data_IF_304396579918
#
_entry.id   IF_304396579918
#
_cell.length_a   1.000
_cell.length_b   1.000
_cell.length_c   1.000
_cell.angle_alpha   90.00
_cell.angle_beta   90.00
_cell.angle_gamma   90.00
#
_symmetry.space_group_name_H-M   'P 1'
#
loop_
_entity.id
_entity.type
_entity.pdbx_description
1 polymer ?
#
# COMPACT_ATOMS: atom_id res chain seq x y z
N UNK A 1 11.65 -13.22 2.51
CA UNK A 1 13.46 -12.48 2.78
C UNK A 1 14.35 -13.46 3.89
N UNK A 2 13.09 -13.93 5.06
CA UNK A 2 14.24 -14.75 5.83
C UNK A 2 14.63 -16.04 5.42
N UNK A 3 14.01 -17.02 4.44
CA UNK A 3 13.85 -18.07 4.16
C UNK A 3 15.69 -18.06 3.10
N UNK A 4 16.16 -17.07 2.81
CA UNK A 4 16.70 -17.01 1.94
C UNK A 4 18.65 -16.73 2.39
N UNK A 5 18.51 -16.00 3.76
CA UNK A 5 19.70 -15.70 4.60
C UNK A 5 19.72 -17.05 5.63
N UNK A 6 19.13 -17.58 5.50
CA UNK A 6 19.23 -19.11 6.47
C UNK A 6 18.67 -20.22 5.88
N UNK A 7 18.83 -20.39 4.47
CA UNK A 7 18.55 -21.61 4.09
C UNK A 7 19.63 -22.74 4.46
N UNK A 8 20.57 -22.32 4.63
CA UNK A 8 22.10 -23.19 5.01
C UNK A 8 22.07 -24.03 6.11
N UNK A 9 21.28 -23.09 7.25
CA UNK A 9 21.08 -23.84 8.55
C UNK A 9 19.69 -24.48 8.49
N UNK A 10 18.81 -24.46 7.39
CA UNK A 10 17.80 -25.20 7.52
C UNK A 10 18.01 -26.41 6.83
N UNK A 11 18.98 -26.64 5.87
CA UNK A 11 19.76 -27.59 5.09
C UNK A 11 20.43 -28.52 6.26
N UNK A 12 21.23 -28.08 7.02
CA UNK A 12 21.95 -28.84 8.54
C UNK A 12 20.63 -29.26 9.45
N UNK A 13 19.74 -28.71 9.60
CA UNK A 13 18.56 -29.25 10.66
C UNK A 13 17.72 -30.06 9.97
N UNK A 14 17.46 -29.56 8.77
CA UNK A 14 17.27 -31.16 7.85
C UNK A 14 17.95 -32.39 7.94
N UNK A 15 19.01 -31.87 7.42
CA UNK A 15 20.19 -33.20 7.30
C UNK A 15 20.57 -34.24 8.31
N UNK A 16 20.11 -33.41 9.54
CA UNK A 16 21.19 -33.89 10.99
C UNK A 16 19.57 -34.04 11.63
N UNK A 17 18.26 -33.96 11.42
CA UNK A 17 17.10 -33.95 11.99
C UNK A 17 17.50 -32.97 13.73
N UNK A 18 18.33 -32.28 14.04
CA UNK A 18 18.37 -31.87 14.81
C UNK A 18 18.23 -30.04 14.74
N UNK A 19 17.71 -29.54 15.40
CA UNK A 19 17.22 -27.91 15.61
C UNK A 19 18.57 -27.28 16.13
N UNK A 20 18.95 -26.15 15.41
CA UNK A 20 20.36 -25.69 15.62
C UNK A 20 20.45 -25.04 16.80
N UNK A 21 21.20 -25.54 17.62
CA UNK A 21 21.27 -25.17 18.96
C UNK A 21 21.31 -23.44 19.48
N UNK A 22 22.17 -23.09 18.44
CA UNK A 22 22.15 -21.39 18.59
C UNK A 22 20.44 -20.74 18.15
N UNK A 23 19.85 -21.43 17.53
CA UNK A 23 18.51 -20.52 17.32
C UNK A 23 17.79 -20.58 18.16
N UNK A 24 17.81 -18.84 18.77
CA UNK A 24 16.34 -18.40 20.06
C UNK A 24 15.14 -18.47 19.59
N UNK A 25 15.10 -19.91 20.66
CA UNK A 25 13.73 -20.26 20.69
C UNK A 25 13.19 -20.03 21.86
N UNK A 26 11.70 -19.93 22.40
CA UNK A 26 11.45 -20.09 23.23
C UNK A 26 11.29 -21.44 23.87
N UNK A 27 11.58 -22.20 25.33
CA UNK A 27 11.91 -23.47 25.83
C UNK A 27 11.06 -24.27 25.15
N UNK A 28 9.50 -24.12 25.71
CA UNK A 28 8.29 -24.78 24.99
C UNK A 28 8.46 -24.85 23.43
N UNK A 29 8.49 -23.64 22.38
CA UNK A 29 8.45 -23.98 21.02
C UNK A 29 9.68 -25.45 20.51
N UNK A 30 11.11 -25.34 21.34
CA UNK A 30 11.95 -26.35 20.80
C UNK A 30 11.01 -27.88 21.20
N UNK A 31 10.94 -27.84 22.57
CA UNK A 31 10.49 -28.90 23.22
C UNK A 31 9.35 -29.55 21.99
N UNK A 32 8.65 -28.84 21.71
CA UNK A 32 7.12 -29.18 20.98
C UNK A 32 7.90 -29.71 19.07
N UNK A 33 9.14 -28.85 18.47
CA UNK A 33 9.41 -29.45 17.41
C UNK A 33 10.75 -30.31 17.67
N UNK A 34 11.25 -30.32 18.39
CA UNK A 34 12.25 -31.42 18.53
C UNK A 34 11.70 -32.72 17.98
N UNK A 35 11.18 -33.29 18.27
CA UNK A 35 10.04 -35.02 18.28
C UNK A 35 10.35 -35.14 17.07
N UNK A 36 9.51 -33.60 16.37
CA UNK A 36 8.41 -33.77 14.77
C UNK A 36 10.02 -33.89 14.49
N UNK A 37 11.35 -33.17 14.14
CA UNK A 37 12.39 -33.10 12.67
C UNK A 37 12.79 -34.68 13.38
N UNK A 38 13.16 -35.14 11.68
CA UNK A 38 14.02 -36.32 11.95
C UNK A 38 14.61 -36.06 10.81
N UNK A 39 16.29 -37.18 10.81
CA UNK A 39 16.99 -36.64 9.67
C UNK A 39 16.17 -36.82 8.50
N UNK A 40 16.33 -36.33 7.40
CA UNK A 40 16.06 -36.04 6.32
C UNK A 40 17.24 -35.46 5.09
N UNK A 41 18.35 -36.21 5.17
CA UNK A 41 19.28 -35.94 3.84
C UNK A 41 18.86 -35.71 2.58
N UNK A 42 18.01 -36.36 2.28
CA UNK A 42 17.49 -36.17 0.57
C UNK A 42 16.43 -34.86 0.53
N UNK A 43 15.82 -34.77 1.66
CA UNK A 43 15.08 -33.33 1.78
C UNK A 43 16.06 -32.08 1.52
N UNK A 44 16.97 -32.26 2.37
CA UNK A 44 17.81 -31.33 2.74
C UNK A 44 18.57 -30.94 1.63
N UNK A 45 19.25 -32.28 0.97
CA UNK A 45 19.73 -31.92 -0.55
C UNK A 45 18.60 -31.07 -1.65
N UNK A 46 17.41 -31.38 -1.81
CA UNK A 46 15.82 -30.76 -2.30
C UNK A 46 16.67 -29.62 -2.10
N UNK A 47 15.74 -29.14 -1.37
CA UNK A 47 16.18 -27.55 -0.84
C UNK A 47 17.58 -27.02 -1.25
N UNK A 48 18.52 -27.20 -0.82
CA UNK A 48 20.08 -26.71 -1.41
C UNK A 48 19.88 -26.82 -2.38
N UNK A 49 19.64 -27.85 -3.33
CA UNK A 49 19.82 -27.69 -4.90
C UNK A 49 18.44 -26.39 -5.49
N UNK A 50 17.07 -26.24 -4.54
CA UNK A 50 15.82 -25.35 -4.90
C UNK A 50 16.97 -23.89 -4.75
N UNK A 51 17.76 -23.38 -3.75
CA UNK A 51 18.29 -22.75 -3.40
C UNK A 51 19.66 -22.41 -4.54
N UNK A 52 20.37 -23.54 -4.86
CA UNK A 52 21.02 -23.06 -5.52
C UNK A 52 20.95 -22.50 -6.88
N UNK A 53 19.52 -22.65 -7.43
CA UNK A 53 19.11 -22.42 -8.73
C UNK A 53 18.59 -20.79 -8.39
N UNK A 54 18.55 -19.98 -7.50
CA UNK A 54 18.43 -18.67 -7.49
C UNK A 54 16.54 -18.84 -6.97
N UNK A 55 16.13 -17.47 -7.15
CA UNK A 55 14.77 -17.41 -6.59
C UNK A 55 13.20 -17.94 -7.27
N UNK A 56 13.93 -17.53 -8.63
CA UNK A 56 12.60 -17.47 -10.01
C UNK A 56 11.63 -18.80 -9.20
N UNK A 57 10.88 -19.27 -9.61
CA UNK A 57 9.55 -20.45 -8.87
C UNK A 57 10.41 -21.09 -8.09
N UNK A 58 10.80 -20.32 -6.94
CA UNK A 58 11.44 -21.39 -5.75
C UNK A 58 10.36 -22.05 -4.90
N UNK A 59 9.30 -21.31 -4.73
CA UNK A 59 8.09 -21.79 -4.00
C UNK A 59 7.59 -23.18 -4.72
N UNK A 60 7.39 -23.41 -5.92
CA UNK A 60 7.39 -24.39 -6.64
C UNK A 60 8.26 -25.34 -6.51
N UNK A 61 9.58 -25.23 -6.32
CA UNK A 61 10.72 -26.28 -6.44
C UNK A 61 10.89 -26.40 -4.95
N UNK A 62 10.58 -25.83 -3.66
CA UNK A 62 10.60 -26.02 -2.44
C UNK A 62 9.35 -27.10 -2.03
N UNK A 63 7.99 -26.72 -2.40
CA UNK A 63 6.79 -27.55 -2.21
C UNK A 63 6.32 -28.35 -4.10
N UNK A 64 6.57 -28.78 -4.18
CA UNK A 64 6.54 -29.29 -6.07
C UNK A 64 4.86 -29.24 -5.90
N UNK A 65 3.69 -30.25 -4.64
CA UNK A 65 1.97 -30.28 -4.71
C UNK A 65 1.66 -28.92 -4.70
N UNK A 66 2.55 -27.76 -4.39
CA UNK A 66 1.87 -26.47 -4.62
C UNK A 66 1.07 -25.92 -5.55
N UNK A 67 -0.20 -25.96 -5.61
CA UNK A 67 -1.01 -25.48 -6.15
C UNK A 67 -1.91 -24.07 -6.64
N UNK A 68 -2.27 -23.81 -4.90
CA UNK A 68 -2.62 -22.67 -4.43
C UNK A 68 -1.95 -22.15 -3.53
N UNK A 69 -1.77 -20.61 -3.56
CA UNK A 69 -1.51 -19.76 -2.53
C UNK A 69 -2.27 -18.99 -1.84
N UNK A 70 -3.29 -19.47 -0.31
CA UNK A 70 -4.02 -18.60 0.21
C UNK A 70 -3.08 -17.19 0.18
N UNK A 71 -3.60 -15.82 -0.01
CA UNK A 71 -3.11 -14.59 0.04
C UNK A 71 -3.37 -13.21 0.01
N UNK A 72 -3.87 -12.34 0.69
CA UNK A 72 -4.19 -11.05 -0.17
C UNK A 72 -3.27 -10.43 -1.07
N UNK A 73 -3.54 -9.99 -2.18
CA UNK A 73 -3.16 -9.47 -3.28
C UNK A 73 -3.84 -8.18 -3.93
N UNK A 74 -4.89 -8.07 -3.26
CA UNK A 74 -5.10 -6.64 -3.66
C UNK A 74 -5.17 -5.39 -2.61
N UNK A 75 -5.83 -3.85 -2.65
CA UNK A 75 -5.04 -2.54 -2.69
C UNK A 75 -3.44 -2.57 -2.58
N UNK A 76 -3.34 -2.20 -1.23
CA UNK A 76 -2.10 -2.16 -0.68
C UNK A 76 -0.73 -3.38 -1.30
N UNK A 77 -1.36 -4.51 -1.14
CA UNK A 77 -0.47 -5.43 -1.42
C UNK A 77 -0.46 -5.84 -2.77
N UNK A 78 -1.28 -5.20 -3.94
CA UNK A 78 -1.17 -4.78 -5.23
C UNK A 78 0.11 -5.41 -6.07
N UNK A 79 0.94 -3.83 -5.08
CA UNK A 79 2.21 -3.61 -5.62
C UNK A 79 3.32 -4.85 -5.28
N UNK A 80 2.64 -5.76 -4.52
CA UNK A 80 4.19 -6.77 -4.37
C UNK A 80 3.79 -8.09 -5.47
N UNK A 81 2.35 -8.21 -5.75
CA UNK A 81 2.02 -9.88 -6.81
C UNK A 81 3.18 -9.63 -7.90
N UNK A 82 4.17 -8.97 -8.30
CA UNK A 82 4.41 -9.27 -9.43
C UNK A 82 5.31 -10.08 -9.16
N UNK A 83 6.16 -9.43 -7.87
CA UNK A 83 7.29 -10.56 -7.86
C UNK A 83 6.76 -11.39 -6.77
N UNK A 84 5.62 -11.64 -6.24
CA UNK A 84 5.16 -12.95 -5.45
C UNK A 84 5.39 -13.92 -6.76
N UNK A 85 4.62 -13.68 -7.96
CA UNK A 85 4.32 -14.65 -9.08
C UNK A 85 5.58 -15.45 -9.19
N UNK A 86 6.83 -14.37 -9.19
CA UNK A 86 7.91 -14.69 -9.96
C UNK A 86 8.65 -15.70 -8.66
N UNK A 87 8.34 -15.43 -7.54
CA UNK A 87 8.50 -16.58 -6.47
C UNK A 87 7.53 -17.90 -6.46
N UNK A 88 5.98 -18.15 -7.24
CA UNK A 88 5.64 -18.71 -6.92
C UNK A 88 6.12 -19.61 -8.40
N UNK A 89 6.40 -18.78 -9.64
CA UNK A 89 6.16 -19.75 -10.65
C UNK A 89 4.35 -19.60 -11.80
N UNK A 90 4.94 -20.11 -12.74
CA UNK A 90 3.18 -20.08 -13.59
C UNK A 90 2.21 -21.19 -13.34
N UNK A 91 2.33 -22.16 -12.20
CA UNK A 91 1.60 -23.41 -12.31
C UNK A 91 0.74 -23.01 -11.23
N UNK A 92 1.08 -22.00 -9.90
CA UNK A 92 0.58 -22.02 -8.91
C UNK A 92 -0.13 -20.17 -8.72
N UNK A 93 -1.83 -20.76 -8.66
CA UNK A 93 -2.73 -19.92 -8.47
C UNK A 93 -2.90 -18.92 -7.06
N UNK A 94 -3.28 -17.98 -7.29
CA UNK A 94 -3.18 -16.97 -6.28
C UNK A 94 -5.04 -16.82 -5.70
N UNK A 95 -5.05 -17.32 -4.40
CA UNK A 95 -6.25 -16.90 -3.76
C UNK A 95 -6.48 -16.04 -2.45
N UNK A 96 -7.07 -14.42 -2.62
CA UNK A 96 -7.07 -14.25 -1.05
C UNK A 96 -8.51 -14.60 -0.79
N UNK A 97 -9.48 -15.31 -0.85
CA UNK A 97 -10.35 -15.85 -0.50
C UNK A 97 -11.46 -15.18 0.42
N UNK A 98 -11.48 -14.13 1.15
CA UNK A 98 -12.26 -13.28 1.88
C UNK A 98 -11.74 -11.94 1.84
N UNK A 99 -12.37 -10.89 1.43
CA UNK A 99 -12.06 -9.41 1.65
C UNK A 99 -13.29 -8.89 3.01
N UNK A 100 -12.52 -9.29 4.15
CA UNK A 100 -12.95 -8.62 5.33
C UNK A 100 -12.46 -7.67 6.17
N UNK A 101 -12.69 -7.14 6.28
CA UNK A 101 -12.44 -5.87 8.40
C UNK A 101 -12.89 -6.90 9.35
N UNK A 102 -12.42 -6.21 10.50
CA UNK A 102 -12.70 -6.44 11.30
C UNK A 102 -14.68 -6.32 12.42
N UNK A 103 -15.05 -5.69 11.47
CA UNK A 103 -16.50 -5.24 11.43
C UNK A 103 -17.09 -6.27 11.06
N UNK A 104 -16.79 -7.14 9.41
CA UNK A 104 -17.72 -7.53 8.94
C UNK A 104 -16.69 -8.39 7.91
N UNK A 105 -16.92 -9.56 7.48
CA UNK A 105 -16.59 -10.17 6.21
C UNK A 105 -17.97 -9.48 5.01
N UNK A 106 -17.12 -8.55 4.29
CA UNK A 106 -17.65 -8.36 3.23
C UNK A 106 -17.70 -8.41 1.84
N UNK A 107 -16.73 -9.49 1.34
CA UNK A 107 -16.81 -10.40 0.26
C UNK A 107 -16.02 -11.04 0.04
N UNK A 108 -16.45 -12.35 -0.81
CA UNK A 108 -15.80 -13.91 -1.07
C UNK A 108 -15.71 -14.02 -2.27
N UNK A 109 -13.65 -14.05 -2.76
CA UNK A 109 -13.67 -14.33 -4.25
C UNK A 109 -14.20 -15.78 -4.32
N UNK A 110 -14.78 -16.08 -5.45
CA UNK A 110 -15.28 -16.70 -6.13
C UNK A 110 -14.37 -18.13 -7.26
N UNK A 111 -12.88 -17.03 -7.66
CA UNK A 111 -12.65 -17.65 -8.97
C UNK A 111 -11.16 -17.31 -8.12
N UNK A 112 -10.25 -18.18 -8.92
CA UNK A 112 -8.96 -18.72 -8.39
C UNK A 112 -8.02 -17.29 -9.51
N UNK A 113 -6.95 -16.86 -9.21
CA UNK A 113 -6.23 -15.46 -9.33
C UNK A 113 -7.07 -14.31 -10.31
N UNK A 114 -8.09 -14.05 -9.49
CA UNK A 114 -9.16 -12.97 -9.07
C UNK A 114 -8.66 -11.79 -8.37
N UNK A 115 -9.29 -10.90 -8.92
CA UNK A 115 -9.30 -9.75 -7.87
C UNK A 115 -10.76 -9.15 -7.79
N UNK A 116 -11.38 -9.95 -8.15
CA UNK A 116 -12.77 -9.93 -7.99
C UNK A 116 -13.55 -10.37 -6.42
N UNK A 117 -14.59 -10.07 -5.84
CA UNK A 117 -14.92 -10.22 -4.92
C UNK A 117 -16.70 -10.39 -5.02
N UNK A 118 -17.23 -11.00 -4.83
CA UNK A 118 -18.47 -10.82 -4.31
C UNK A 118 -19.30 -10.85 -3.26
N UNK A 119 -20.38 -10.06 -3.26
CA UNK A 119 -20.90 -9.51 -1.56
C UNK A 119 -21.03 -10.60 -0.96
N UNK A 120 -20.42 -10.68 0.09
CA UNK A 120 -20.81 -12.11 1.01
C UNK A 120 -22.04 -11.38 1.82
N UNK A 121 -23.59 -11.76 0.63
CA UNK A 121 -24.95 -11.96 1.64
C UNK A 121 -25.57 -12.30 2.86
N UNK A 122 -25.26 -12.14 3.85
CA UNK A 122 -25.95 -12.56 5.18
C UNK A 122 -24.73 -12.54 6.53
N UNK A 123 -24.03 -11.87 6.25
CA UNK A 123 -22.77 -11.68 7.16
C UNK A 123 -22.70 -10.68 7.83
N UNK A 124 -23.53 -9.53 7.26
CA UNK A 124 -23.98 -8.14 7.84
C UNK A 124 -24.97 -7.55 6.64
N UNK A 125 -25.63 -6.47 6.99
CA UNK A 125 -26.76 -5.50 6.27
C UNK A 125 -25.39 -4.62 6.05
N UNK A 126 -25.70 -4.58 4.59
CA UNK A 126 -24.90 -3.48 2.89
C UNK A 126 -25.72 -2.41 2.66
N UNK A 127 -24.96 -1.15 3.21
CA UNK A 127 -25.50 -0.42 2.18
C UNK A 127 -24.00 0.77 1.75
N UNK A 128 -24.14 1.43 0.89
CA UNK A 128 -23.73 1.64 -0.35
C UNK A 128 -23.70 3.33 -0.18
N UNK A 129 -22.45 4.38 -0.31
CA UNK A 129 -22.65 5.69 0.07
C UNK A 129 -22.32 6.09 -1.70
N UNK A 130 -22.83 6.23 -2.56
CA UNK A 130 -21.81 6.94 -3.96
C UNK A 130 -20.58 7.98 -3.69
N UNK A 131 -20.34 7.66 -4.80
CA UNK A 131 -18.66 8.70 -4.01
C UNK A 131 -19.49 9.90 -4.22
N UNK A 132 -20.17 10.01 -5.18
CA UNK A 132 -20.48 11.51 -5.90
C UNK A 132 -21.12 12.19 -4.75
N UNK A 133 -21.35 11.33 -3.74
CA UNK A 133 -22.52 12.12 -2.60
C UNK A 133 -21.34 11.70 -0.54
N UNK A 134 -20.18 11.37 -1.43
CA UNK A 134 -19.63 10.93 -0.23
C UNK A 134 -18.96 11.93 0.85
N UNK A 135 -19.26 13.45 0.75
CA UNK A 135 -18.75 14.53 1.05
C UNK A 135 -19.97 15.34 1.87
N UNK A 136 -21.19 14.93 1.41
CA UNK A 136 -21.97 15.30 2.11
C UNK A 136 -22.44 15.01 3.54
N UNK A 137 -22.78 16.30 4.37
CA UNK A 137 -23.11 15.99 5.85
C UNK A 137 -24.13 14.85 5.77
N UNK A 138 -24.74 14.36 5.24
CA UNK A 138 -25.96 13.05 5.44
C UNK A 138 -25.85 13.07 3.99
N UNK A 139 -24.71 11.14 3.59
CA UNK A 139 -25.08 11.01 2.28
C UNK A 139 -26.02 10.02 2.49
N UNK A 140 -26.78 10.01 1.01
CA UNK A 140 -27.82 8.90 0.76
C UNK A 140 -27.08 7.68 0.23
N UNK A 141 -27.78 6.83 0.59
CA UNK A 141 -26.76 5.26 0.83
C UNK A 141 -28.16 4.18 -0.49
N UNK A 142 -27.27 3.64 -0.90
CA UNK A 142 -28.39 2.63 -2.04
C UNK A 142 -28.00 0.87 -1.17
N UNK A 143 -29.10 0.10 -1.80
CA UNK A 143 -28.86 -0.82 -1.20
C UNK A 143 -28.03 -1.66 -2.70
N UNK A 144 -27.70 -2.94 -2.51
CA UNK A 144 -26.70 -3.94 -3.11
C UNK A 144 -27.59 -4.15 -4.23
N UNK A 145 -29.03 -4.02 -4.37
CA UNK A 145 -29.62 -4.02 -5.77
C UNK A 145 -29.35 -2.95 -6.71
N UNK A 146 -29.23 -2.04 -5.97
CA UNK A 146 -29.07 -1.05 -6.70
C UNK A 146 -27.70 -0.33 -7.85
N UNK A 147 -27.04 -1.05 -7.06
CA UNK A 147 -25.21 -0.48 -7.50
C UNK A 147 -25.05 -0.71 -8.92
N UNK A 148 -24.53 0.48 -9.29
CA UNK A 148 -24.25 0.17 -11.24
C UNK A 148 -22.76 0.04 -11.35
N UNK A 149 -22.50 -0.57 -12.48
CA UNK A 149 -21.67 -0.92 -12.87
C UNK A 149 -20.61 -0.09 -13.51
N UNK A 150 -19.53 -0.21 -12.97
CA UNK A 150 -18.10 0.61 -12.97
C UNK A 150 -18.54 1.74 -12.09
N UNK A 151 -19.10 1.95 -10.86
CA UNK A 151 -19.18 3.29 -10.42
C UNK A 151 -18.81 2.41 -8.97
N UNK A 152 -18.22 3.63 -8.24
CA UNK A 152 -17.30 3.34 -6.80
C UNK A 152 -18.41 3.94 -5.99
N UNK A 153 -18.76 2.87 -4.83
CA UNK A 153 -19.23 3.14 -3.48
C UNK A 153 -18.35 3.05 -2.25
N UNK A 154 -18.48 3.70 -1.36
CA UNK A 154 -18.13 3.36 0.14
C UNK A 154 -19.26 2.54 0.81
N UNK A 155 -18.62 1.51 1.30
CA UNK A 155 -19.06 0.45 2.17
C UNK A 155 -19.66 0.98 3.25
N UNK A 156 -20.79 0.79 3.83
CA UNK A 156 -21.77 1.00 5.38
C UNK A 156 -22.25 -0.56 5.95
N UNK A 157 -21.92 -0.19 6.67
CA UNK A 157 -21.85 -2.09 7.36
C UNK A 157 -22.86 -1.90 8.48
N UNK A 158 -24.04 -2.71 8.67
CA UNK A 158 -24.81 -2.38 9.93
C UNK A 158 -24.88 -4.37 10.22
N UNK A 159 -24.05 -4.70 11.29
CA UNK A 159 -23.47 -5.59 11.78
C UNK A 159 -24.65 -6.38 13.21
N UNK A 160 -24.77 -7.58 13.69
CA UNK A 160 -25.74 -7.93 14.60
C UNK A 160 -24.89 -7.47 16.12
N UNK A 161 -23.44 -7.30 16.10
CA UNK A 161 -22.40 -7.37 17.36
C UNK A 161 -22.97 -5.27 18.00
N UNK A 162 -23.61 -4.92 17.33
CA UNK A 162 -24.29 -3.36 17.33
C UNK A 162 -23.53 -2.06 16.61
N UNK A 163 -22.96 -2.25 15.37
CA UNK A 163 -22.45 -1.20 14.33
C UNK A 163 -23.77 -1.26 13.66
N UNK A 164 -24.38 0.17 13.72
CA UNK A 164 -25.07 0.42 12.65
C UNK A 164 -25.50 1.66 11.67
N UNK A 165 -25.43 1.72 10.58
CA UNK A 165 -25.08 2.20 9.49
C UNK A 165 -23.82 2.75 9.70
N UNK A 166 -22.48 1.77 10.18
CA UNK A 166 -21.16 2.26 10.09
C UNK A 166 -20.55 2.91 9.09
N UNK A 167 -19.85 3.65 8.44
CA UNK A 167 -19.14 3.74 7.35
C UNK A 167 -17.84 3.04 7.54
N UNK A 168 -18.04 2.38 7.01
CA UNK A 168 -16.32 1.84 7.14
C UNK A 168 -15.36 2.28 6.59
N UNK A 169 -15.16 3.23 5.86
CA UNK A 169 -14.37 3.86 4.59
C UNK A 169 -13.41 3.39 3.47
N UNK A 170 -13.74 2.04 3.48
CA UNK A 170 -13.53 1.16 2.02
C UNK A 170 -14.43 1.62 1.02
N UNK A 171 -13.89 2.26 -0.26
CA UNK A 171 -14.15 2.37 -1.36
C UNK A 171 -14.04 1.00 -2.13
N UNK A 172 -15.08 -0.02 -2.82
CA UNK A 172 -15.09 -0.57 -3.93
C UNK A 172 -15.54 0.44 -5.58
N UNK A 173 -15.14 -1.01 -5.94
CA UNK A 173 -15.72 -0.51 -7.53
C UNK A 173 -16.60 -1.54 -7.67
N UNK A 174 -17.48 -1.89 -8.65
CA UNK A 174 -18.74 -2.65 -9.19
C UNK A 174 -18.49 -3.21 -10.40
N UNK A 175 -17.86 -4.10 -10.66
CA UNK A 175 -17.41 -4.82 -11.69
C UNK A 175 -18.16 -5.87 -12.46
N UNK A 176 -19.39 -6.38 -12.09
CA UNK A 176 -20.23 -7.12 -12.42
C UNK A 176 -21.67 -7.92 -11.11
N UNK A 177 -21.64 -8.94 -11.42
CA UNK A 177 -22.84 -9.38 -10.73
C UNK A 177 -22.59 -11.16 -11.03
N UNK A 178 -22.77 -11.55 -9.72
CA UNK A 178 -23.24 -13.38 -9.80
C UNK A 178 -24.55 -13.43 -9.34
N UNK A 179 -25.38 -13.68 -10.47
CA UNK A 179 -26.58 -13.96 -10.31
C UNK A 179 -27.26 -12.44 -9.98
N UNK A 180 -27.91 -12.14 -8.74
CA UNK A 180 -28.47 -10.86 -8.18
C UNK A 180 -27.35 -10.04 -7.05
N UNK A 181 -26.31 -10.95 -6.91
CA UNK A 181 -25.11 -10.60 -5.51
C UNK A 181 -23.99 -9.76 -6.09
N UNK A 182 -24.11 -8.66 -6.39
CA UNK A 182 -23.02 -7.52 -6.78
C UNK A 182 -21.54 -7.97 -6.27
N UNK A 183 -20.94 -7.99 -7.56
CA UNK A 183 -19.46 -8.28 -7.57
C UNK A 183 -18.58 -7.08 -7.51
N UNK A 184 -17.09 -6.92 -7.41
CA UNK A 184 -16.52 -6.00 -6.82
C UNK A 184 -15.26 -6.01 -6.33
N UNK A 185 -14.33 -5.06 -7.29
CA UNK A 185 -13.18 -5.16 -6.91
C UNK A 185 -12.71 -3.70 -5.70
N UNK A 186 -11.94 -4.08 -4.77
CA UNK A 186 -11.05 -3.03 -3.67
C UNK A 186 -11.02 -2.02 -4.47
N UNK A 187 -10.96 -0.71 -4.80
CA UNK A 187 -10.34 0.21 -5.14
C UNK A 187 -9.37 1.02 -4.15
N UNK A 188 -9.75 1.65 -2.85
CA UNK A 188 -8.84 2.25 -1.98
C UNK A 188 -10.03 2.48 -0.83
N UNK A 189 -9.02 2.99 0.90
CA UNK A 189 -10.32 3.29 1.58
C UNK A 189 -9.72 4.95 2.43
N UNK A 190 -11.06 5.82 2.24
CA UNK A 190 -10.72 6.94 2.61
C UNK A 190 -10.06 7.61 3.70
N UNK A 191 -9.29 8.76 3.46
CA UNK A 191 -7.88 8.70 4.22
C UNK A 191 -6.62 8.17 3.84
N UNK A 192 -6.78 6.81 3.40
CA UNK A 192 -5.34 6.41 2.51
C UNK A 192 -5.15 6.77 1.21
N UNK A 193 -5.94 7.71 0.32
CA UNK A 193 -5.85 8.28 -0.84
C UNK A 193 -5.49 9.76 -0.88
N UNK A 194 -4.80 10.57 -1.48
CA UNK A 194 -5.20 12.11 -2.14
C UNK A 194 -5.24 11.73 -3.05
N UNK A 195 -6.98 12.97 -3.44
CA UNK A 195 -7.52 12.73 -4.48
C UNK A 195 -7.49 14.82 -4.70
N UNK A 196 -6.97 15.02 -5.56
CA UNK A 196 -7.27 16.70 -5.81
C UNK A 196 -8.84 16.81 -7.14
N UNK A 197 -8.16 15.82 -8.48
CA UNK A 197 -8.90 15.94 -9.69
C UNK A 197 -9.34 14.40 -10.27
N UNK A 198 -9.39 13.74 -9.02
CA UNK A 198 -9.99 12.04 -9.65
C UNK A 198 -8.48 11.28 -9.81
N UNK A 199 -7.84 11.46 -9.61
CA UNK A 199 -6.45 10.80 -9.65
C UNK A 199 -5.91 9.81 -8.60
N UNK A 200 -6.75 10.00 -7.34
CA UNK A 200 -6.49 9.08 -6.41
C UNK A 200 -5.18 8.56 -5.79
N UNK A 201 -3.98 8.98 -5.33
CA UNK A 201 -2.78 8.83 -4.98
C UNK A 201 -2.79 8.09 -3.87
N UNK A 202 -2.79 6.48 -4.10
CA UNK A 202 -2.62 5.80 -2.67
C UNK A 202 -1.54 6.28 -1.53
N UNK A 203 -1.06 5.74 -0.39
CA UNK A 203 -0.13 6.14 0.35
C UNK A 203 0.95 4.91 -0.08
N UNK A 204 0.19 4.20 -0.51
CA UNK A 204 1.71 3.03 -1.20
C UNK A 204 2.39 3.53 -2.58
N UNK A 205 1.43 4.50 -3.20
CA UNK A 205 2.28 5.02 -4.41
C UNK A 205 3.08 6.21 -3.85
N UNK A 206 2.53 7.15 -3.14
CA UNK A 206 3.15 8.07 -2.64
C UNK A 206 4.80 7.76 -1.83
N UNK A 207 4.69 6.40 -1.05
CA UNK A 207 5.80 6.14 -0.13
C UNK A 207 7.17 5.37 -1.62
N UNK A 208 6.26 4.94 -2.80
CA UNK A 208 7.23 4.07 -3.68
C UNK A 208 8.04 5.23 -4.42
N UNK A 209 7.19 6.62 -4.60
CA UNK A 209 7.69 8.05 -5.77
C UNK A 209 9.01 8.72 -4.51
N UNK A 210 8.18 8.82 -3.36
CA UNK A 210 9.61 9.34 -2.14
C UNK A 210 10.42 8.86 -2.38
N UNK A 211 10.96 7.53 -1.67
CA UNK A 211 11.91 6.72 -1.69
C UNK A 211 12.96 6.26 -2.43
N UNK A 212 11.80 5.96 -3.21
CA UNK A 212 12.79 5.43 -4.90
C UNK A 212 13.41 6.68 -5.24
N UNK A 213 12.64 8.29 -5.02
CA UNK A 213 13.28 9.74 -5.46
C UNK A 213 14.20 9.80 -4.56
N UNK A 214 14.36 9.83 -3.36
CA UNK A 214 15.35 9.60 -2.03
C UNK A 214 16.83 9.07 -1.98
N UNK A 215 16.43 7.66 -2.87
CA UNK A 215 17.66 7.03 -3.19
C UNK A 215 18.78 7.15 -4.56
N UNK A 216 18.30 7.79 -5.04
CA UNK A 216 18.20 8.44 -6.68
C UNK A 216 19.01 9.74 -6.46
N UNK A 217 18.84 10.77 -5.33
CA UNK A 217 18.99 11.97 -5.19
C UNK A 217 20.01 12.48 -4.04
N UNK A 218 20.09 11.85 -3.14
CA UNK A 218 20.69 11.58 -1.78
C UNK A 218 21.83 10.89 -1.97
N UNK A 219 21.84 9.54 -2.41
CA UNK A 219 22.41 8.55 -2.09
C UNK A 219 22.64 8.06 -0.88
N UNK A 220 24.03 8.05 -0.81
CA UNK A 220 24.28 7.39 0.82
C UNK A 220 24.48 8.51 2.28
N UNK A 221 24.04 9.86 2.02
CA UNK A 221 24.57 10.88 2.61
C UNK A 221 23.35 11.34 3.43
N UNK A 222 22.35 10.88 2.99
CA UNK A 222 20.66 11.62 3.83
C UNK A 222 19.16 10.00 3.49
N UNK A 223 18.80 9.59 4.40
CA UNK A 223 17.68 9.08 4.46
C UNK A 223 16.16 9.89 4.92
N UNK A 224 15.10 9.41 3.69
CA UNK A 224 14.15 10.15 4.62
C UNK A 224 13.77 9.48 6.07
N UNK A 225 13.44 10.64 7.06
CA UNK A 225 13.06 10.15 8.89
C UNK A 225 11.59 10.23 8.48
N UNK A 226 11.23 10.34 8.00
CA UNK A 226 9.33 10.79 7.89
C UNK A 226 9.05 11.69 6.36
N UNK A 227 7.83 11.34 6.59
CA UNK A 227 6.98 12.04 4.68
C UNK A 227 5.99 12.15 5.23
N UNK A 228 4.98 13.32 4.59
CA UNK A 228 3.66 13.69 4.13
C UNK A 228 3.34 13.81 3.16
N UNK A 229 2.61 13.50 2.15
CA UNK A 229 1.81 13.93 1.15
C UNK A 229 0.71 15.06 1.07
N UNK A 230 0.59 15.54 1.03
CA UNK A 230 -0.78 16.15 1.08
C UNK A 230 -1.11 17.27 -0.28
N UNK A 231 -2.47 17.39 -0.14
CA UNK A 231 -3.04 18.64 -1.23
C UNK A 231 -2.25 20.01 -1.18
N UNK A 232 -2.87 20.80 -2.08
CA UNK A 232 -2.78 22.45 -1.84
C UNK A 232 -3.55 22.56 -1.41
N UNK A 233 -3.68 23.68 -0.31
CA UNK A 233 -5.04 24.18 -0.08
C UNK A 233 -5.29 25.32 -0.88
N UNK A 234 -6.73 25.67 -1.33
CA UNK A 234 -7.57 26.08 -2.63
C UNK A 234 -6.22 27.29 -3.48
N UNK A 235 -6.00 26.58 -4.20
CA UNK A 235 -4.88 27.75 -5.30
C UNK A 235 -5.88 27.32 -6.39
N UNK A 236 -6.12 28.05 -7.32
CA UNK A 236 -6.08 27.91 -8.99
C UNK A 236 -5.54 26.90 -9.70
N UNK A 237 -4.22 26.48 -9.17
CA UNK A 237 -4.03 25.47 -10.16
C UNK A 237 -2.91 24.18 -9.06
N UNK A 238 -3.88 23.24 -8.86
CA UNK A 238 -4.00 22.01 -8.33
C UNK A 238 -2.81 21.49 -8.25
N UNK A 239 -2.14 21.29 -6.82
CA UNK A 239 -0.84 20.42 -6.96
C UNK A 239 -0.76 19.69 -5.14
N UNK A 240 0.22 18.83 -5.41
CA UNK A 240 0.71 17.96 -4.18
C UNK A 240 1.62 18.81 -3.44
N UNK A 241 1.56 18.87 -2.29
CA UNK A 241 2.74 19.20 -1.29
C UNK A 241 3.66 17.90 -0.62
N UNK A 242 4.84 17.58 -1.11
CA UNK A 242 5.44 16.88 -0.21
C UNK A 242 6.23 17.42 1.19
N UNK A 243 6.18 17.11 2.22
CA UNK A 243 6.67 17.30 3.28
C UNK A 243 7.81 16.25 3.66
N UNK A 244 8.82 16.46 3.87
CA UNK A 244 10.02 15.03 4.28
C UNK A 244 11.31 15.52 5.23
N UNK A 245 11.45 14.74 5.98
CA UNK A 245 11.88 14.97 6.65
C UNK A 245 13.49 14.26 6.53
N UNK A 246 14.44 15.12 6.78
CA UNK A 246 16.02 13.99 6.57
C UNK A 246 16.33 13.39 7.81
N UNK A 247 17.50 12.63 7.54
CA UNK A 247 18.15 12.01 8.57
C UNK A 247 20.10 11.80 8.37
N UNK A 248 20.66 12.45 7.75
CA UNK A 248 20.65 13.26 9.36
C UNK A 248 20.27 14.90 8.88
N UNK A 249 19.95 15.64 9.95
CA UNK A 249 19.61 17.06 9.55
C UNK A 249 20.50 17.76 9.27
N UNK A 250 20.34 18.19 8.33
CA UNK A 250 21.15 19.08 7.22
C UNK A 250 22.57 18.59 6.44
N UNK A 251 23.38 18.79 5.86
CA UNK A 251 24.27 18.41 4.62
C UNK A 251 23.69 17.77 3.29
N UNK A 252 22.44 17.97 2.93
CA UNK A 252 22.22 18.14 1.56
C UNK A 252 21.64 19.51 1.30
N UNK A 253 22.77 19.73 -0.18
CA UNK A 253 22.44 20.57 -0.96
C UNK A 253 21.03 21.29 -1.28
N UNK A 254 21.00 22.63 -1.92
CA UNK A 254 20.06 22.68 -2.59
C UNK A 254 20.26 22.31 -3.82
N UNK A 255 20.79 22.15 -4.64
CA UNK A 255 20.52 21.22 -6.04
C UNK A 255 20.32 19.70 -5.89
N UNK A 256 20.68 18.61 -4.71
CA UNK A 256 20.06 18.05 -4.06
C UNK A 256 18.47 17.72 -4.10
N UNK A 257 17.81 18.87 -3.10
CA UNK A 257 16.78 19.29 -2.93
C UNK A 257 15.78 19.15 -4.47
N UNK A 258 16.17 19.98 -5.22
CA UNK A 258 16.05 20.38 -6.36
C UNK A 258 15.57 18.85 -7.22
N UNK A 259 16.51 18.08 -7.55
CA UNK A 259 16.78 16.88 -8.13
C UNK A 259 15.56 15.96 -7.16
N UNK A 260 15.68 16.11 -6.11
CA UNK A 260 14.66 15.36 -5.13
C UNK A 260 13.12 15.63 -5.48
N UNK A 261 12.61 16.44 -5.47
CA UNK A 261 11.76 17.38 -5.72
C UNK A 261 11.37 16.77 -6.82
N UNK A 262 12.19 16.56 -8.20
CA UNK A 262 12.06 16.47 -9.73
C UNK A 262 11.88 14.72 -9.81
N UNK A 263 12.66 14.19 -9.00
CA UNK A 263 12.55 12.83 -8.98
C UNK A 263 11.13 12.23 -8.33
N UNK A 264 10.33 12.96 -7.11
CA UNK A 264 9.11 12.49 -6.65
C UNK A 264 7.85 12.68 -7.64
N UNK A 265 8.22 14.07 -8.01
CA UNK A 265 7.38 14.50 -9.43
C UNK A 265 7.14 12.73 -10.76
N UNK A 266 8.64 12.99 -11.01
CA UNK A 266 8.76 11.42 -12.17
C UNK A 266 8.52 10.11 -10.88
N UNK A 267 8.19 9.77 -9.78
CA UNK A 267 7.89 8.96 -9.04
C UNK A 267 6.49 8.72 -9.19
N UNK A 268 5.74 9.93 -8.77
CA UNK A 268 4.16 10.18 -8.86
C UNK A 268 3.50 10.32 -10.31
N UNK A 269 4.19 10.44 -11.11
CA UNK A 269 3.79 9.84 -12.77
C UNK A 269 4.36 8.48 -13.29
N UNK A 270 5.08 7.99 -12.90
CA UNK A 270 5.27 6.81 -12.93
C UNK A 270 4.29 5.87 -12.21
N UNK A 271 3.95 5.89 -10.77
CA UNK A 271 3.21 5.08 -10.28
C UNK A 271 1.96 5.60 -10.15
N UNK A 272 1.37 6.53 -10.39
CA UNK A 272 -0.08 6.63 -10.41
C UNK A 272 -0.34 7.60 -12.26
N UNK A 273 -0.54 6.59 -13.29
CA UNK A 273 -0.84 7.00 -14.59
C UNK A 273 -2.01 8.53 -14.74
N UNK A 274 -3.02 8.21 -13.69
CA UNK A 274 -4.41 9.66 -13.68
C UNK A 274 -3.34 10.49 -13.47
N UNK A 275 -2.29 10.70 -12.70
CA UNK A 275 -1.93 12.26 -12.20
C UNK A 275 -0.70 12.48 -13.05
N UNK A 276 -0.16 11.31 -13.29
CA UNK A 276 0.91 11.78 -14.62
C UNK A 276 -0.39 12.65 -15.88
N UNK A 277 -1.42 11.53 -16.02
CA UNK A 277 -2.25 12.47 -17.37
C UNK A 277 -3.31 13.73 -17.13
N UNK A 278 -3.30 14.14 -15.49
CA UNK A 278 -3.89 15.41 -15.18
C UNK A 278 -2.51 16.26 -14.89
N UNK A 279 -1.05 16.26 -14.85
CA UNK A 279 -0.74 17.06 -14.72
C UNK A 279 0.76 16.81 -16.14
N UNK A 280 0.51 16.35 -16.15
CA UNK A 280 1.82 16.44 -17.51
C UNK A 280 0.97 16.63 -18.85
N UNK A 281 -0.53 15.74 -19.44
CA UNK A 281 -0.44 16.08 -20.43
C UNK A 281 -1.79 16.88 -20.69
N UNK A 282 -2.52 17.32 -19.67
CA UNK A 282 -3.55 18.07 -19.44
C UNK A 282 -3.48 19.33 -18.64
N UNK A 283 -1.89 19.47 -18.21
CA UNK A 283 -1.38 20.80 -17.41
C UNK A 283 -2.75 21.03 -16.43
N UNK A 284 -3.51 20.51 -15.64
CA UNK A 284 -4.73 20.78 -14.85
C UNK A 284 -4.21 20.68 -13.41
N UNK A 285 -3.14 19.66 -13.56
CA UNK A 285 -1.94 19.54 -11.56
C UNK A 285 -0.79 20.40 -12.20
N UNK A 286 -0.49 21.27 -11.02
CA UNK A 286 1.26 21.56 -11.59
C UNK A 286 1.73 20.47 -10.29
N UNK A 287 3.13 20.83 -11.04
CA UNK A 287 4.25 19.59 -10.21
C UNK A 287 4.40 19.93 -8.57
N UNK A 288 4.55 18.80 -7.98
CA UNK A 288 4.58 18.65 -6.60
C UNK A 288 5.76 19.86 -6.11
N UNK A 289 5.50 20.50 -4.94
CA UNK A 289 6.56 20.87 -3.88
C UNK A 289 7.13 20.36 -2.66
N UNK A 290 8.52 20.39 -2.91
CA UNK A 290 8.78 19.61 -1.89
C UNK A 290 9.14 20.62 -0.54
N UNK A 291 8.70 20.52 0.10
CA UNK A 291 9.11 20.75 1.40
C UNK A 291 9.57 20.18 2.61
N UNK A 292 10.79 20.78 3.03
CA UNK A 292 11.65 20.13 3.52
C UNK A 292 11.61 20.50 5.31
N UNK A 293 11.15 19.68 6.29
CA UNK A 293 11.16 19.90 7.82
C UNK A 293 12.66 19.71 8.26
N UNK A 294 12.17 20.10 9.61
CA UNK A 294 13.26 19.42 10.64
C UNK A 294 12.59 18.60 11.22
N UNK A 295 13.94 17.54 11.47
CA UNK A 295 12.76 15.96 12.18
C UNK A 295 11.77 16.29 13.45
N UNK A 296 11.31 15.62 13.29
CA UNK A 296 10.65 15.47 14.19
C UNK A 296 9.11 17.01 14.38
N UNK A 297 9.04 17.04 13.15
CA UNK A 297 7.85 17.88 12.75
C UNK A 297 6.36 17.57 12.60
N UNK A 298 6.61 16.35 11.96
CA UNK A 298 5.83 15.52 11.74
C UNK A 298 4.92 14.38 12.97
N UNK A 299 6.49 14.43 14.21
CA UNK A 299 5.93 13.75 15.31
C UNK A 299 5.11 14.81 16.14
N UNK A 300 5.45 16.17 15.90
CA UNK A 300 4.79 17.17 16.54
C UNK A 300 3.22 17.26 16.44
N UNK A 301 3.06 17.45 15.28
CA UNK A 301 1.76 17.57 14.82
C UNK A 301 0.83 16.07 15.12
N UNK A 302 1.19 15.11 14.63
CA UNK A 302 0.35 13.78 14.95
C UNK A 302 0.37 13.93 16.42
N UNK A 303 1.36 14.27 17.44
CA UNK A 303 1.16 13.99 19.29
C UNK A 303 0.05 15.02 19.41
N UNK A 304 -0.24 16.00 18.82
CA UNK A 304 -1.31 17.05 19.42
C UNK A 304 -2.15 16.47 18.73
N UNK A 305 -2.52 15.81 18.27
CA UNK A 305 -4.25 15.08 17.24
C UNK A 305 -4.28 13.94 18.20
N UNK A 306 -3.54 13.39 19.07
CA UNK A 306 -3.81 12.19 20.16
C UNK A 306 -4.90 12.44 20.82
N UNK A 307 -4.98 14.12 21.34
CA UNK A 307 -6.03 14.89 22.44
C UNK A 307 -7.45 14.61 22.32
N UNK A 308 -7.62 14.32 20.61
CA UNK A 308 -9.15 14.26 20.34
C UNK A 308 -9.41 12.47 20.04
N UNK A 309 -8.55 11.40 19.54
CA UNK A 309 -8.34 10.24 19.40
C UNK A 309 -7.35 9.16 20.34
N UNK A 310 -8.27 8.80 21.31
CA UNK A 310 -7.27 7.57 21.80
C UNK A 310 -7.50 6.51 21.25
N UNK A 311 -5.63 6.11 21.04
CA UNK A 311 -6.32 4.55 20.20
C UNK A 311 -5.04 4.45 20.68
N UNK A 312 -4.74 2.82 21.15
CA UNK A 312 -3.47 2.19 22.06
C UNK A 312 -2.39 2.29 21.75
N UNK A 313 -1.44 2.77 22.37
CA UNK A 313 0.10 2.77 22.08
C UNK A 313 0.83 2.03 21.27
N UNK A 314 -0.03 0.67 20.88
CA UNK A 314 1.02 -0.48 20.11
C UNK A 314 -0.07 -0.11 18.45
N UNK A 315 -0.79 0.71 18.17
CA UNK A 315 -1.55 0.80 16.46
C UNK A 315 -1.29 1.74 16.03
N UNK A 316 -0.27 2.37 16.72
CA UNK A 316 -0.42 3.81 15.94
C UNK A 316 0.70 3.71 14.43
N UNK A 317 -0.03 4.12 13.67
CA UNK A 317 0.18 4.40 12.33
C UNK A 317 0.67 5.42 11.86
N UNK A 318 1.94 6.68 11.45
CA UNK A 318 2.04 7.78 10.89
C UNK A 318 1.20 8.07 9.62
N UNK A 319 0.22 9.44 9.54
CA UNK A 319 -0.46 9.43 8.72
C UNK A 319 0.56 9.93 7.60
N UNK A 320 0.60 9.38 6.83
CA UNK A 320 1.53 9.72 5.41
C UNK A 320 0.63 10.77 4.23
N UNK A 321 -0.87 10.59 4.43
CA UNK A 321 -1.21 11.67 3.68
C UNK A 321 -2.42 12.11 4.65
N UNK A 322 -2.13 13.80 4.27
CA UNK A 322 -2.47 14.83 4.83
C UNK A 322 -3.47 15.61 4.24
N UNK A 323 -5.08 15.90 4.61
CA UNK A 323 -6.09 16.58 4.52
C UNK A 323 -6.59 17.18 4.67
N UNK A 324 -6.18 18.11 6.17
CA UNK A 324 -6.52 18.64 7.05
C UNK A 324 -5.51 19.67 6.58
N UNK A 325 -6.09 21.30 6.34
CA UNK A 325 -6.01 22.48 6.01
C UNK A 325 -5.16 23.43 7.03
N UNK A 326 -5.85 23.03 8.41
CA UNK A 326 -4.65 23.29 9.43
C UNK A 326 -3.10 22.65 9.29
N UNK A 327 -3.56 21.11 9.59
CA UNK A 327 -2.04 20.60 9.81
C UNK A 327 -1.21 20.96 8.59
N UNK A 328 -1.35 20.76 7.49
CA UNK A 328 -1.01 21.70 6.13
C UNK A 328 -0.09 22.53 6.53
N UNK A 329 -1.11 23.93 6.75
CA UNK A 329 -0.57 25.23 7.08
C UNK A 329 0.45 25.20 8.38
N UNK A 330 0.34 23.99 9.68
CA UNK A 330 1.35 24.60 10.44
C UNK A 330 2.85 23.74 10.12
N UNK A 331 2.40 22.12 9.29
CA UNK A 331 3.79 21.99 8.46
C UNK A 331 4.12 23.07 7.83
N UNK A 332 3.77 23.37 6.80
CA UNK A 332 4.14 24.62 6.02
C UNK A 332 4.74 26.05 6.71
N UNK A 333 4.32 26.30 7.92
CA UNK A 333 5.31 26.88 8.65
C UNK A 333 6.56 26.66 9.54
N UNK A 334 6.44 25.24 9.38
CA UNK A 334 8.04 24.56 9.76
C UNK A 334 8.90 24.32 8.56
N UNK A 335 8.55 24.46 7.91
CA UNK A 335 9.85 24.31 6.41
C UNK A 335 10.80 25.35 6.63
N UNK A 336 12.09 24.40 6.28
CA UNK A 336 12.91 25.00 6.15
C UNK A 336 13.53 25.27 4.89
N UNK A 337 12.77 24.77 3.81
CA UNK A 337 13.34 24.41 2.66
C UNK A 337 12.14 24.26 1.52
N UNK A 338 11.76 25.22 0.57
CA UNK A 338 10.96 24.73 -0.26
C UNK A 338 10.96 24.75 -1.81
N UNK A 339 10.74 23.72 -2.46
CA UNK A 339 11.17 24.09 -3.87
C UNK A 339 10.25 22.92 -5.09
N UNK A 340 10.03 23.63 -6.25
CA UNK A 340 8.96 22.90 -7.10
C UNK A 340 9.81 22.14 -8.14
N UNK A 341 9.50 21.07 -8.59
CA UNK A 341 9.74 20.11 -9.91
C UNK A 341 9.93 21.19 -10.96
N UNK A 342 10.48 21.13 -11.36
CA UNK A 342 10.93 22.18 -12.97
C UNK A 342 9.80 21.40 -13.98
N UNK A 343 9.28 22.20 -14.82
CA UNK A 343 8.12 22.36 -15.84
C UNK A 343 8.80 21.86 -16.95
N UNK A 344 9.72 20.49 -17.19
CA UNK A 344 9.99 20.50 -18.39
C UNK A 344 9.05 20.16 -19.43
N UNK A 345 8.87 21.36 -20.11
CA UNK A 345 7.93 20.88 -21.47
C UNK A 345 8.40 19.93 -22.31
N UNK A 346 7.69 18.97 -22.55
CA UNK A 346 7.94 17.60 -23.79
C UNK A 346 7.38 18.30 -24.42
N UNK A 347 8.14 18.72 -25.46
CA UNK A 347 7.57 19.05 -26.71
C UNK A 347 7.56 18.02 -27.37
N UNK A 348 6.29 17.11 -27.75
CA UNK A 348 5.98 16.43 -28.44
C UNK A 348 6.35 16.82 -29.76
N UNK A 349 7.58 16.10 -30.17
CA UNK A 349 7.85 16.19 -31.88
C UNK A 349 7.13 15.24 -32.35
N UNK A 350 5.81 15.58 -33.19
CA UNK A 350 5.20 14.84 -34.24
C UNK A 350 5.76 14.72 -35.57
N UNK A 351 6.80 13.45 -35.34
CA UNK A 351 7.33 13.46 -36.57
C UNK A 351 5.89 12.67 -37.68
N UNK A 352 5.88 13.60 -38.28
CA UNK A 352 5.23 13.71 -39.80
C UNK A 352 6.20 12.95 -40.92
N UNK A 353 6.75 11.86 -40.84
CA UNK A 353 7.07 11.24 -42.70
C UNK A 353 6.32 10.12 -42.25
#
# INVERSE_FOLDING_TARGET
>A
MKINKHWPQLVRDLHSGAICPDLNLPAGTRAALSPILRPNPARAETVARAFGHGLDAILQRLWPELRVLCSVTTGSFAATVPRLRALLGPDVSLFSGTYAASEAVIGVQLELDSEHYTLANGSAYFEFVPMADADAAQPTTVGPGDLELGHEYEVVVTTAAGLYRYRLGDVIRVTGRQGSTPRFTFSYRLGTVLDLLGEKTTEAQARQAIFAAAEQSLGSDAVVNGYALARSPQDIRSRYLAFIELWPDGGVTTAQLQTLAENIEHGLRHYNQTYWTLGGLRGRMEPVRLILLPVGSLDRIWRNDRGVHQSASSQWKARNLVSSDADIESLTRMAVWMGTAATSSIEVRTSHH
#
